data_IF_205676796304
#
_entry.id   IF_205676796304
#
_cell.length_a   1.000
_cell.length_b   1.000
_cell.length_c   1.000
_cell.angle_alpha   90.00
_cell.angle_beta   90.00
_cell.angle_gamma   90.00
#
_symmetry.space_group_name_H-M   'P 1'
#
loop_
_entity.id
_entity.type
_entity.pdbx_description
1 polymer ?
#
# COMPACT_ATOMS: atom_id res chain seq x y z
N UNK A 1 7.36 16.88 -21.66
CA UNK A 1 6.20 16.99 -21.53
C UNK A 1 6.67 15.59 -20.39
N UNK A 2 7.24 14.51 -20.39
CA UNK A 2 7.02 13.80 -19.53
C UNK A 2 8.25 13.96 -18.25
N UNK A 3 9.06 15.44 -18.46
CA UNK A 3 9.67 15.58 -17.56
C UNK A 3 8.99 16.64 -16.70
N UNK A 4 7.77 17.35 -16.51
CA UNK A 4 6.69 17.90 -15.49
C UNK A 4 6.04 16.74 -14.90
N UNK A 5 5.63 15.76 -15.43
CA UNK A 5 4.92 14.47 -15.10
C UNK A 5 6.15 14.32 -13.96
N UNK A 6 7.07 13.75 -14.22
CA UNK A 6 7.92 12.94 -13.19
C UNK A 6 8.58 13.64 -12.14
N UNK A 7 8.37 15.04 -12.48
CA UNK A 7 8.91 16.07 -11.09
C UNK A 7 7.14 16.42 -10.30
N UNK A 8 6.36 15.88 -10.67
CA UNK A 8 4.87 16.25 -9.90
C UNK A 8 4.93 14.61 -9.13
N UNK A 9 5.17 13.57 -9.56
CA UNK A 9 4.62 12.40 -8.74
C UNK A 9 5.85 12.17 -8.04
N UNK A 10 6.80 12.65 -7.80
CA UNK A 10 7.88 12.62 -6.27
C UNK A 10 7.29 13.14 -5.55
N UNK A 11 7.21 14.84 -5.28
CA UNK A 11 7.84 15.73 -4.52
C UNK A 11 5.85 16.61 -4.21
N UNK A 12 5.30 16.33 -4.88
CA UNK A 12 3.67 17.34 -4.15
C UNK A 12 2.99 16.47 -3.89
N UNK A 13 3.25 16.85 -1.79
CA UNK A 13 2.41 16.70 -0.92
C UNK A 13 1.54 18.12 -0.53
N UNK A 14 0.72 17.99 -1.40
CA UNK A 14 0.01 19.94 -0.47
C UNK A 14 -0.85 19.67 0.26
N UNK A 15 -0.77 20.40 1.27
CA UNK A 15 -1.78 20.07 2.05
C UNK A 15 -2.85 21.76 1.83
N UNK A 16 -4.00 21.59 2.61
CA UNK A 16 -5.43 22.32 2.08
C UNK A 16 -5.09 23.62 1.58
N UNK A 17 -3.84 24.40 2.28
CA UNK A 17 -3.50 26.38 1.55
C UNK A 17 -2.31 25.82 0.72
N UNK A 18 -1.52 25.26 0.51
CA UNK A 18 -0.79 24.77 -0.45
C UNK A 18 -1.60 25.03 -2.00
N UNK A 19 -2.91 23.92 -1.73
CA UNK A 19 -3.60 23.11 -2.79
C UNK A 19 -4.22 24.76 -3.37
N UNK A 20 -4.99 25.32 -2.29
CA UNK A 20 -5.67 26.31 -3.00
C UNK A 20 -4.91 27.94 -3.39
N UNK A 21 -3.91 27.76 -2.76
CA UNK A 21 -2.49 28.66 -3.16
C UNK A 21 -2.12 28.32 -4.88
N UNK A 22 -1.97 27.00 -5.31
CA UNK A 22 -1.91 26.42 -6.98
C UNK A 22 -3.15 26.75 -7.21
N UNK A 23 -4.64 26.35 -7.36
CA UNK A 23 -5.55 26.79 -7.46
C UNK A 23 -6.00 28.19 -7.85
N UNK A 24 -5.56 29.12 -6.94
CA UNK A 24 -5.31 30.82 -7.66
C UNK A 24 -4.28 30.95 -8.48
N UNK A 25 -2.90 30.56 -8.52
CA UNK A 25 -1.74 31.37 -9.41
C UNK A 25 -1.70 30.47 -10.33
N UNK A 26 -2.35 29.34 -11.10
CA UNK A 26 -2.82 28.11 -11.83
C UNK A 26 -3.50 29.16 -12.84
N UNK A 27 -4.12 30.00 -13.25
CA UNK A 27 -4.61 30.72 -14.08
C UNK A 27 -4.05 32.06 -14.61
N UNK A 28 -3.11 32.58 -13.71
CA UNK A 28 -2.68 33.62 -13.23
C UNK A 28 -1.52 33.68 -14.82
N UNK A 29 -0.46 32.25 -14.35
CA UNK A 29 0.40 32.17 -14.94
C UNK A 29 0.46 31.18 -16.27
N UNK A 30 -0.45 30.87 -16.35
CA UNK A 30 -0.98 29.49 -17.61
C UNK A 30 -2.25 29.48 -18.70
N UNK A 31 -1.96 28.98 -19.99
CA UNK A 31 -3.57 29.31 -20.58
C UNK A 31 -4.20 28.73 -19.93
N UNK A 32 -5.42 28.61 -20.03
CA UNK A 32 -6.65 27.63 -19.79
C UNK A 32 -7.18 26.46 -20.44
N UNK A 33 -5.96 25.88 -21.78
CA UNK A 33 -6.11 25.02 -21.56
C UNK A 33 -4.70 24.14 -21.51
N UNK A 34 -3.86 25.10 -20.34
CA UNK A 34 -2.77 24.20 -19.70
C UNK A 34 -3.02 24.15 -18.23
N UNK A 35 -4.32 25.09 -17.71
CA UNK A 35 -4.46 24.99 -16.54
C UNK A 35 -5.43 23.75 -15.98
N UNK A 36 -6.37 23.23 -17.17
CA UNK A 36 -7.02 22.35 -17.59
C UNK A 36 -6.26 21.03 -17.51
N UNK A 37 -4.89 20.62 -18.25
CA UNK A 37 -3.95 19.65 -18.38
C UNK A 37 -3.67 19.63 -17.23
N UNK A 38 -2.95 20.27 -16.25
CA UNK A 38 -2.26 20.27 -15.21
C UNK A 38 -3.60 19.92 -14.04
N UNK A 39 -4.62 20.17 -14.12
CA UNK A 39 -5.69 19.82 -13.39
C UNK A 39 -6.33 18.38 -13.58
N UNK A 40 -6.36 18.03 -14.69
CA UNK A 40 -6.64 16.64 -14.68
C UNK A 40 -5.73 15.63 -14.80
N UNK A 41 -4.12 16.18 -14.87
CA UNK A 41 -2.83 15.03 -14.51
C UNK A 41 -3.11 14.91 -12.98
N UNK A 42 -3.40 16.25 -12.07
CA UNK A 42 -3.16 15.98 -11.11
C UNK A 42 -4.09 15.29 -10.07
N UNK A 43 -5.40 15.12 -10.63
CA UNK A 43 -6.55 14.64 -10.01
C UNK A 43 -6.52 13.07 -10.33
N UNK A 44 -5.62 12.50 -11.37
CA UNK A 44 -5.51 11.33 -11.86
C UNK A 44 -4.62 10.30 -10.97
N UNK A 45 -3.61 11.67 -10.89
CA UNK A 45 -2.38 10.76 -9.96
C UNK A 45 -2.79 10.92 -8.16
N UNK A 46 -3.45 11.87 -7.84
CA UNK A 46 -3.88 11.69 -6.60
C UNK A 46 -5.00 10.15 -6.06
N UNK A 47 -5.99 9.82 -7.17
CA UNK A 47 -6.52 9.27 -7.69
C UNK A 47 -5.83 8.09 -7.81
N UNK A 48 -5.10 7.82 -8.39
CA UNK A 48 -4.22 6.34 -8.30
C UNK A 48 -3.24 6.37 -6.88
N UNK A 49 -2.92 7.23 -6.29
CA UNK A 49 -1.90 6.99 -5.13
C UNK A 49 -2.77 7.00 -3.89
N UNK A 50 -3.82 7.21 -3.84
CA UNK A 50 -4.83 7.10 -2.56
C UNK A 50 -5.63 5.72 -2.72
N UNK A 51 -5.63 4.71 -3.97
CA UNK A 51 -6.10 3.63 -4.38
C UNK A 51 -4.88 2.79 -4.17
N UNK A 52 -3.42 3.12 -4.68
CA UNK A 52 -2.56 2.18 -4.22
C UNK A 52 -2.10 1.81 -2.60
N UNK A 53 -2.32 3.13 -1.95
CA UNK A 53 -2.01 3.33 -0.54
C UNK A 53 -2.99 2.59 0.61
N UNK A 54 -4.19 2.69 -0.36
CA UNK A 54 -5.52 1.92 0.56
C UNK A 54 -4.74 0.42 0.10
N UNK A 55 -4.59 -0.21 -1.01
CA UNK A 55 -4.21 -1.59 -1.24
C UNK A 55 -2.79 -1.85 -0.38
N UNK A 56 -2.06 -1.26 -0.89
CA UNK A 56 -0.82 -1.34 0.86
C UNK A 56 -1.23 -1.45 2.05
N UNK A 57 -2.04 -0.02 2.37
CA UNK A 57 -2.02 -0.10 4.11
C UNK A 57 -3.29 -1.09 4.55
N UNK A 58 -3.89 -1.80 3.53
CA UNK A 58 -4.60 -3.30 3.43
C UNK A 58 -3.70 -4.33 3.95
N UNK A 59 -2.81 -4.54 2.76
CA UNK A 59 -1.80 -6.07 2.76
C UNK A 59 -0.90 -5.82 3.80
N UNK A 60 -0.39 -4.47 4.30
CA UNK A 60 0.16 -4.34 5.34
C UNK A 60 -0.33 -4.49 6.65
N UNK A 61 -1.72 -3.91 7.00
CA UNK A 61 -2.17 -4.36 8.66
C UNK A 61 -2.89 -5.73 8.46
N UNK A 62 -3.41 -6.66 7.17
CA UNK A 62 -3.04 -7.83 7.06
C UNK A 62 -2.08 -8.84 7.60
N UNK A 63 -0.79 -8.03 7.11
CA UNK A 63 0.38 -9.23 7.28
C UNK A 63 0.46 -9.03 9.07
N UNK A 64 0.73 -7.29 9.53
CA UNK A 64 0.61 -7.32 11.17
C UNK A 64 -0.39 -7.83 12.35
N UNK A 65 -1.51 -8.00 11.38
CA UNK A 65 -2.60 -8.72 11.79
C UNK A 65 -2.53 -10.00 12.73
N UNK A 66 -1.71 -11.16 11.36
CA UNK A 66 -1.58 -12.33 11.11
C UNK A 66 -0.44 -12.63 12.12
N UNK A 67 0.73 -11.94 11.90
CA UNK A 67 2.06 -12.00 12.93
C UNK A 67 2.03 -12.11 14.12
N UNK A 68 1.34 -10.85 14.35
CA UNK A 68 0.81 -10.64 15.74
C UNK A 68 0.02 -12.03 16.87
N UNK A 69 -1.15 -12.68 15.61
CA UNK A 69 -1.78 -13.87 16.01
C UNK A 69 -0.99 -14.70 16.64
N UNK A 70 -0.30 -15.00 15.16
CA UNK A 70 0.89 -16.54 15.39
C UNK A 70 1.74 -16.50 16.23
N UNK A 71 2.22 -14.97 16.65
CA UNK A 71 3.32 -14.89 17.76
C UNK A 71 2.36 -15.01 19.17
N UNK A 72 1.20 -14.50 18.93
CA UNK A 72 0.50 -14.89 20.59
C UNK A 72 -0.01 -16.67 20.54
N UNK A 73 -0.30 -17.58 19.33
CA UNK A 73 -0.39 -18.69 19.74
C UNK A 73 0.89 -19.43 19.61
N UNK A 74 1.34 -19.46 18.58
CA UNK A 74 2.68 -20.23 18.32
C UNK A 74 3.81 -19.47 19.92
N UNK A 75 4.00 -18.82 20.22
CA UNK A 75 4.93 -17.92 20.81
C UNK A 75 6.12 -17.72 20.04
N UNK A 76 7.27 -18.20 19.62
CA UNK A 76 7.66 -17.53 18.92
C UNK A 76 7.63 -18.03 17.09
N UNK A 77 7.96 -16.72 16.50
CA UNK A 77 7.73 -17.51 15.05
C UNK A 77 9.70 -17.03 14.22
N UNK A 78 9.74 -17.77 13.14
CA UNK A 78 11.03 -18.19 12.75
C UNK A 78 10.95 -17.24 12.04
N UNK A 79 12.14 -15.93 11.54
CA UNK A 79 12.42 -14.84 10.89
C UNK A 79 12.06 -15.85 9.44
N UNK A 80 11.54 -16.48 9.09
CA UNK A 80 11.60 -16.43 7.83
C UNK A 80 9.65 -16.92 7.43
N UNK A 81 9.14 -17.78 8.08
CA UNK A 81 7.48 -17.24 8.02
C UNK A 81 7.67 -16.25 8.41
N UNK A 82 7.99 -15.00 9.00
CA UNK A 82 7.77 -14.01 8.92
C UNK A 82 7.96 -13.34 7.50
N UNK A 83 9.32 -13.12 7.23
CA UNK A 83 9.60 -13.00 5.77
C UNK A 83 8.34 -13.18 4.20
N UNK A 84 7.97 -14.58 4.45
CA UNK A 84 7.02 -15.62 3.98
C UNK A 84 5.80 -14.36 4.04
N UNK A 85 5.04 -14.38 4.92
CA UNK A 85 3.82 -13.46 5.27
C UNK A 85 3.95 -12.18 4.77
N UNK A 86 5.40 -11.53 4.60
CA UNK A 86 5.70 -10.39 4.36
C UNK A 86 5.43 -10.28 2.51
N UNK A 87 5.61 -11.39 2.10
CA UNK A 87 5.70 -11.93 0.43
C UNK A 87 4.10 -12.27 0.07
N UNK A 88 3.51 -12.39 0.89
CA UNK A 88 1.68 -13.13 0.57
C UNK A 88 1.13 -12.11 0.01
N UNK A 89 0.22 -12.64 -1.32
CA UNK A 89 -0.73 -11.59 -1.87
C UNK A 89 -1.88 -11.68 -0.88
N UNK A 90 -3.16 -10.86 -1.10
CA UNK A 90 -3.78 -10.36 -0.24
C UNK A 90 -5.06 -12.03 -0.21
N UNK A 91 -4.78 -12.52 -0.91
CA UNK A 91 -5.64 -13.55 -0.83
C UNK A 91 -5.35 -14.78 -0.31
N UNK A 92 -3.86 -14.97 -0.30
CA UNK A 92 -3.26 -15.66 0.28
C UNK A 92 -3.32 -15.42 2.16
N UNK A 93 -2.97 -14.09 2.33
CA UNK A 93 -3.32 -13.80 3.93
C UNK A 93 -4.95 -13.96 4.30
N UNK A 94 -5.77 -14.05 3.44
CA UNK A 94 -7.21 -14.52 4.06
C UNK A 94 -7.12 -15.76 4.25
N UNK A 95 -6.65 -16.64 2.88
CA UNK A 95 -7.24 -18.11 3.28
C UNK A 95 -5.94 -18.71 4.56
N UNK A 96 -5.04 -17.50 4.90
CA UNK A 96 -4.25 -18.23 5.76
C UNK A 96 -4.75 -17.47 7.27
N UNK A 97 -5.62 -16.45 7.41
CA UNK A 97 -6.34 -16.08 8.53
C UNK A 97 -7.56 -17.34 8.77
N UNK A 98 -8.35 -18.06 7.44
CA UNK A 98 -9.26 -18.56 7.89
C UNK A 98 -8.46 -19.75 8.92
N UNK A 99 -7.25 -20.42 8.68
CA UNK A 99 -6.88 -21.39 8.56
C UNK A 99 -5.93 -21.52 9.91
N UNK A 100 -5.69 -20.20 10.41
CA UNK A 100 -5.34 -19.97 11.74
C UNK A 100 -5.68 -19.93 12.73
N UNK A 101 -6.84 -21.12 13.43
CA UNK A 101 -7.09 -21.09 14.52
C UNK A 101 -7.26 -22.69 14.67
N UNK A 102 -7.01 -23.13 13.24
CA UNK A 102 -6.67 -24.79 13.33
C UNK A 102 -5.07 -25.17 13.12
N UNK A 103 -4.65 -23.63 13.38
CA UNK A 103 -2.76 -24.31 12.94
C UNK A 103 -2.65 -24.37 14.66
N UNK A 104 -2.02 -25.46 15.12
CA UNK A 104 -1.28 -25.50 16.28
C UNK A 104 0.17 -25.74 16.60
N UNK A 105 0.95 -25.61 15.72
CA UNK A 105 2.31 -25.49 15.35
C UNK A 105 2.69 -25.11 14.30
N UNK A 106 4.30 -24.72 14.41
CA UNK A 106 5.07 -23.95 13.52
C UNK A 106 5.29 -24.83 12.28
N UNK A 107 5.68 -26.37 12.42
CA UNK A 107 5.48 -27.02 11.43
C UNK A 107 4.33 -27.26 10.33
N UNK A 108 2.84 -27.03 11.08
CA UNK A 108 1.69 -27.18 10.59
C UNK A 108 1.71 -25.46 9.35
N UNK A 109 2.22 -24.46 10.39
CA UNK A 109 2.52 -23.47 9.56
C UNK A 109 3.23 -23.63 8.45
N UNK A 110 4.52 -24.03 8.47
CA UNK A 110 5.47 -24.12 7.51
C UNK A 110 4.95 -24.87 6.03
N UNK A 111 3.98 -26.18 6.48
CA UNK A 111 3.28 -27.13 5.16
C UNK A 111 2.50 -25.98 4.72
N UNK A 112 1.80 -24.94 5.62
CA UNK A 112 0.13 -24.37 4.58
C UNK A 112 0.76 -22.84 4.10
N UNK A 113 2.48 -22.70 4.56
CA UNK A 113 3.14 -21.57 3.59
C UNK A 113 3.72 -22.29 2.30
N UNK A 114 3.89 -23.67 1.84
CA UNK A 114 4.40 -24.05 1.44
C UNK A 114 6.05 -23.69 1.03
N UNK A 115 6.73 -23.98 2.22
CA UNK A 115 7.92 -23.15 2.51
C UNK A 115 8.63 -24.76 2.40
N UNK A 116 9.14 -25.01 1.36
CA UNK A 116 10.01 -26.30 1.46
C UNK A 116 11.40 -25.92 2.18
N UNK A 117 11.51 -26.72 2.98
CA UNK A 117 12.77 -27.12 4.01
C UNK A 117 14.07 -27.39 2.59
#
# INVERSE_FOLDING_TARGET
MELITAFFESYLVLNPEEEKTLQEKLPEELQPEEVQRVMELTTSWHLKGWQQGRQEGRQEGRQEILLRQLRKRLGTISSEVEAKIKTLSVEQLDDLAEKILDITSEDELLKVLDIKH
#
